data_IF_582105336287
#
_entry.id   IF_582105336287
#
_cell.length_a   1.000
_cell.length_b   1.000
_cell.length_c   1.000
_cell.angle_alpha   90.00
_cell.angle_beta   90.00
_cell.angle_gamma   90.00
#
_symmetry.space_group_name_H-M   'P 1'
#
loop_
_entity.id
_entity.type
_entity.pdbx_description
1 polymer ?
#
# COMPACT_ATOMS: atom_id res chain seq x y z
N UNK A 1 -12.82 -18.13 -11.08
CA UNK A 1 -13.84 -16.88 -10.90
C UNK A 1 -12.14 -16.38 -9.37
N UNK A 2 -11.37 -15.91 -9.94
CA UNK A 2 -9.60 -15.37 -9.37
C UNK A 2 -10.06 -14.58 -8.46
N UNK A 3 -9.55 -14.83 -7.04
CA UNK A 3 -9.44 -14.12 -5.52
C UNK A 3 -9.30 -12.80 -6.36
N UNK A 4 -9.02 -11.59 -5.53
CA UNK A 4 -8.94 -10.26 -5.82
C UNK A 4 -7.00 -10.26 -5.41
N UNK A 5 -6.42 -11.51 -5.39
CA UNK A 5 -5.34 -11.54 -5.52
C UNK A 5 -4.35 -11.58 -6.64
N UNK A 6 -4.95 -12.12 -7.79
CA UNK A 6 -4.58 -12.23 -9.30
C UNK A 6 -4.34 -10.63 -9.92
N UNK A 7 -5.81 -9.81 -9.78
CA UNK A 7 -5.70 -8.68 -10.18
C UNK A 7 -4.45 -8.01 -9.23
N UNK A 8 -4.25 -7.86 -7.66
CA UNK A 8 -3.62 -6.73 -7.10
C UNK A 8 -1.79 -8.01 -7.42
N UNK A 9 -1.67 -8.84 -7.62
CA UNK A 9 -0.35 -9.26 -8.37
C UNK A 9 0.21 -9.10 -9.68
N UNK A 10 -0.98 -9.22 -10.90
CA UNK A 10 -0.74 -8.19 -11.72
C UNK A 10 -0.80 -6.94 -11.61
N UNK A 11 -1.11 -6.03 -10.85
CA UNK A 11 -0.97 -4.58 -10.33
C UNK A 11 0.52 -4.31 -9.91
N UNK A 12 0.95 -5.02 -8.99
CA UNK A 12 2.40 -5.16 -9.08
C UNK A 12 3.65 -5.94 -9.19
N UNK A 13 3.02 -6.83 -10.45
CA UNK A 13 3.95 -7.33 -11.26
C UNK A 13 5.76 -6.86 -11.85
N UNK A 14 5.34 -5.43 -12.29
CA UNK A 14 6.61 -4.82 -12.41
C UNK A 14 7.31 -4.32 -11.45
N UNK A 15 6.68 -3.80 -10.03
CA UNK A 15 7.90 -3.93 -8.85
C UNK A 15 8.38 -4.84 -8.50
N UNK A 16 7.47 -6.01 -9.03
CA UNK A 16 7.89 -7.42 -8.66
C UNK A 16 9.19 -8.17 -9.24
N UNK A 17 9.18 -7.88 -10.71
CA UNK A 17 10.24 -7.99 -11.12
C UNK A 17 11.24 -7.29 -11.45
N UNK A 18 11.05 -5.98 -11.50
CA UNK A 18 12.48 -4.95 -10.97
C UNK A 18 13.08 -5.38 -9.81
N UNK A 19 12.57 -5.60 -8.82
CA UNK A 19 13.31 -6.61 -7.53
C UNK A 19 13.49 -7.69 -7.31
N UNK A 20 12.96 -8.31 -8.34
CA UNK A 20 13.99 -9.80 -8.95
C UNK A 20 14.90 -9.31 -9.78
N UNK A 21 14.84 -8.71 -10.79
CA UNK A 21 16.09 -8.09 -11.76
C UNK A 21 17.31 -7.56 -10.48
N UNK A 22 17.38 -6.90 -9.79
CA UNK A 22 18.40 -6.07 -8.73
C UNK A 22 18.67 -7.48 -7.95
N UNK A 23 17.53 -8.79 -7.33
CA UNK A 23 18.25 -9.65 -7.25
C UNK A 23 19.11 -10.32 -7.73
N UNK A 24 18.77 -10.41 -8.64
CA UNK A 24 19.69 -11.69 -9.99
C UNK A 24 20.98 -10.77 -10.34
N UNK A 25 21.26 -9.54 -10.36
CA UNK A 25 22.40 -8.57 -10.11
C UNK A 25 22.99 -8.72 -8.97
N UNK A 26 23.08 -9.10 -8.03
CA UNK A 26 23.88 -9.35 -6.57
C UNK A 26 23.78 -10.29 -6.15
N UNK A 27 23.05 -10.98 -6.52
CA UNK A 27 23.41 -13.10 -6.20
C UNK A 27 23.73 -13.78 -7.45
N UNK A 28 25.27 -13.98 -7.81
CA UNK A 28 25.16 -14.63 -8.54
C UNK A 28 25.16 -15.92 -9.30
N UNK A 29 24.30 -16.48 -7.82
CA UNK A 29 23.42 -17.98 -7.86
C UNK A 29 22.34 -17.68 -8.88
N UNK A 30 21.88 -17.18 -9.49
CA UNK A 30 20.85 -16.71 -10.17
C UNK A 30 21.10 -17.13 -11.54
N UNK A 31 22.53 -17.24 -12.16
CA UNK A 31 23.13 -17.22 -13.33
C UNK A 31 24.10 -17.98 -12.93
N UNK A 32 24.59 -18.96 -12.11
CA UNK A 32 25.60 -20.32 -12.16
C UNK A 32 25.15 -21.39 -12.83
N UNK A 33 26.00 -22.19 -13.07
CA UNK A 33 25.80 -23.76 -13.28
C UNK A 33 24.63 -23.70 -14.72
N UNK A 34 23.60 -24.46 -13.88
CA UNK A 34 22.54 -24.40 -14.97
C UNK A 34 21.43 -23.30 -14.88
N UNK A 35 21.24 -22.49 -13.71
CA UNK A 35 20.74 -21.53 -13.82
C UNK A 35 20.80 -20.46 -14.68
N UNK A 36 19.50 -20.05 -15.16
CA UNK A 36 19.31 -19.20 -16.62
C UNK A 36 18.37 -17.59 -16.20
N UNK A 37 18.19 -16.60 -17.13
CA UNK A 37 17.67 -16.09 -17.07
C UNK A 37 16.98 -15.49 -18.61
N UNK A 38 16.10 -15.79 -18.67
CA UNK A 38 15.06 -15.90 -19.82
C UNK A 38 14.36 -14.58 -20.16
N UNK A 39 13.98 -14.24 -21.28
CA UNK A 39 13.26 -13.55 -21.39
C UNK A 39 11.25 -13.73 -21.57
N UNK A 40 10.30 -12.88 -20.83
CA UNK A 40 9.09 -13.95 -20.96
C UNK A 40 8.00 -12.09 -20.94
N UNK A 41 7.37 -12.56 -21.65
CA UNK A 41 5.98 -11.38 -21.96
C UNK A 41 5.15 -11.50 -20.32
N UNK A 42 4.76 -10.98 -20.25
CA UNK A 42 3.91 -10.71 -18.61
C UNK A 42 2.95 -9.56 -18.98
N UNK A 43 1.84 -9.78 -18.22
CA UNK A 43 0.76 -8.55 -17.99
C UNK A 43 0.76 -7.66 -17.20
N UNK A 44 1.18 -6.63 -17.72
CA UNK A 44 1.60 -5.84 -16.43
C UNK A 44 0.55 -4.76 -16.43
N UNK A 45 0.33 -3.75 -15.51
CA UNK A 45 -0.70 -2.42 -15.11
C UNK A 45 0.05 -1.25 -15.73
N UNK A 46 0.13 -0.38 -16.96
CA UNK A 46 0.48 0.82 -16.81
C UNK A 46 -0.21 2.19 -16.22
N UNK A 47 0.58 2.68 -15.33
CA UNK A 47 0.18 3.38 -14.40
C UNK A 47 -0.39 4.73 -15.22
N UNK A 48 0.88 5.08 -16.24
CA UNK A 48 0.91 5.98 -17.40
C UNK A 48 -0.88 5.84 -17.70
N UNK A 49 -0.52 5.07 -18.82
CA UNK A 49 -1.71 4.73 -19.56
C UNK A 49 -3.54 4.18 -19.32
N UNK A 50 -3.24 3.91 -17.95
CA UNK A 50 -4.31 3.20 -17.41
C UNK A 50 -4.76 1.85 -17.56
N UNK A 51 -3.83 1.46 -18.40
CA UNK A 51 -4.17 0.21 -19.39
C UNK A 51 -3.25 -0.93 -18.80
N UNK A 52 -3.96 -2.22 -19.09
CA UNK A 52 -3.13 -3.61 -19.07
C UNK A 52 -1.94 -3.80 -20.88
N UNK A 53 -1.31 -3.83 -20.15
CA UNK A 53 -0.41 -3.86 -21.29
C UNK A 53 0.88 -5.21 -21.08
N UNK A 54 1.07 -5.55 -22.80
CA UNK A 54 2.27 -6.91 -21.77
C UNK A 54 3.48 -5.81 -22.20
N UNK A 55 4.31 -6.29 -20.73
CA UNK A 55 6.07 -6.06 -21.03
C UNK A 55 6.73 -7.32 -21.13
N UNK A 56 7.85 -7.20 -21.66
CA UNK A 56 8.86 -8.58 -21.37
C UNK A 56 10.12 -8.11 -20.27
N UNK A 57 10.01 -9.10 -19.52
CA UNK A 57 10.74 -9.38 -18.40
C UNK A 57 12.23 -10.41 -18.25
N UNK A 58 13.05 -10.06 -17.98
CA UNK A 58 13.93 -10.71 -17.45
C UNK A 58 13.93 -11.64 -15.92
N UNK A 59 13.75 -12.55 -16.66
CA UNK A 59 13.09 -13.30 -14.91
C UNK A 59 14.36 -14.80 -14.67
N UNK A 60 14.39 -15.14 -14.06
CA UNK A 60 15.27 -16.48 -13.09
C UNK A 60 14.25 -17.41 -13.50
N UNK A 61 15.14 -18.76 -14.19
CA UNK A 61 14.37 -20.21 -14.17
C UNK A 61 14.27 -20.60 -13.16
N UNK A 62 13.33 -21.44 -12.82
CA UNK A 62 13.50 -23.00 -12.05
C UNK A 62 12.19 -23.63 -12.49
N UNK A 63 13.20 -24.69 -12.01
CA UNK A 63 11.94 -25.92 -13.03
C UNK A 63 11.17 -25.43 -14.14
N UNK A 64 12.11 -24.48 -15.06
CA UNK A 64 11.59 -24.37 -16.24
C UNK A 64 10.47 -23.19 -16.29
N UNK A 65 10.15 -22.57 -15.28
CA UNK A 65 9.41 -21.68 -14.74
C UNK A 65 9.69 -20.58 -14.85
N UNK A 66 8.88 -19.31 -14.99
CA UNK A 66 9.85 -18.16 -14.47
C UNK A 66 9.08 -17.45 -13.21
N UNK A 67 10.53 -17.26 -12.46
CA UNK A 67 10.11 -16.78 -10.91
C UNK A 67 9.86 -15.82 -10.30
N UNK A 68 9.23 -15.23 -9.89
CA UNK A 68 9.23 -14.18 -9.47
C UNK A 68 9.25 -13.53 -7.73
N UNK A 69 10.34 -12.87 -7.19
CA UNK A 69 10.68 -12.90 -6.20
C UNK A 69 9.71 -11.32 -5.71
N UNK A 70 9.69 -12.04 -4.67
CA UNK A 70 8.82 -11.33 -3.42
C UNK A 70 9.44 -10.84 -1.80
N UNK A 71 9.59 -9.60 -1.68
CA UNK A 71 10.47 -8.78 -0.56
C UNK A 71 9.74 -9.31 0.62
N UNK A 72 10.28 -10.10 1.41
CA UNK A 72 9.82 -10.84 2.47
C UNK A 72 9.21 -9.84 3.66
N UNK A 73 9.13 -8.47 3.84
CA UNK A 73 8.54 -7.42 3.86
C UNK A 73 6.97 -7.30 3.29
N UNK A 74 7.01 -7.58 2.43
CA UNK A 74 5.72 -7.38 0.77
C UNK A 74 4.72 -8.60 1.38
N UNK A 75 5.03 -9.83 2.10
CA UNK A 75 4.83 -10.36 2.14
C UNK A 75 3.69 -10.53 3.33
N UNK A 76 2.44 -9.97 3.34
CA UNK A 76 1.74 -9.49 4.54
C UNK A 76 0.68 -9.81 4.44
N UNK A 77 -0.37 -10.23 5.59
CA UNK A 77 -1.83 -10.82 5.43
C UNK A 77 -3.14 -9.64 5.23
N UNK A 78 -2.12 -8.60 4.93
CA UNK A 78 -2.84 -7.01 5.08
C UNK A 78 -2.61 -5.84 4.47
N UNK A 79 -3.28 -5.14 3.77
CA UNK A 79 -2.68 -4.03 3.39
C UNK A 79 -2.32 -2.88 3.90
N UNK A 80 -0.96 -2.66 3.92
CA UNK A 80 -0.55 -1.74 4.28
C UNK A 80 -1.35 -0.14 4.34
N UNK A 81 -2.24 0.09 3.32
CA UNK A 81 -3.07 1.06 2.62
C UNK A 81 -4.49 0.37 2.62
N UNK A 82 -5.44 0.15 3.98
CA UNK A 82 -6.68 -0.37 3.81
C UNK A 82 -7.84 1.00 4.23
N UNK A 83 -9.07 0.45 3.96
CA UNK A 83 -10.10 1.76 4.41
C UNK A 83 -9.88 1.66 5.53
N UNK A 84 -9.67 0.19 6.92
CA UNK A 84 -10.57 -0.07 7.83
C UNK A 84 -9.09 0.90 8.01
N UNK A 85 -7.70 0.49 8.37
CA UNK A 85 -6.77 1.09 8.64
C UNK A 85 -6.75 3.01 8.61
N UNK A 86 -7.41 3.19 7.60
CA UNK A 86 -7.60 4.70 6.76
C UNK A 86 -8.18 5.12 8.14
N UNK A 87 -9.61 4.73 8.21
CA UNK A 87 -11.04 5.21 9.16
C UNK A 87 -10.14 5.12 10.36
N UNK A 88 -9.55 4.02 10.83
CA UNK A 88 -8.61 4.16 12.30
C UNK A 88 -7.67 5.26 12.92
N UNK A 89 -7.01 5.63 11.77
CA UNK A 89 -5.73 6.59 11.60
C UNK A 89 -6.11 7.90 11.49
N UNK A 90 -6.81 7.99 10.55
CA UNK A 90 -6.79 9.66 9.85
C UNK A 90 -8.50 10.16 10.04
N UNK A 91 -9.14 9.44 9.84
CA UNK A 91 -10.58 9.99 9.97
C UNK A 91 -11.13 9.88 10.94
N UNK A 92 -10.76 9.34 12.56
CA UNK A 92 -11.15 9.57 13.71
C UNK A 92 -10.18 10.07 13.84
N UNK A 93 -8.81 10.27 13.63
CA UNK A 93 -7.65 11.24 14.22
C UNK A 93 -8.23 12.61 13.99
N UNK A 94 -8.84 12.63 12.73
CA UNK A 94 -9.08 14.37 12.34
C UNK A 94 -10.35 14.69 13.39
N UNK A 95 -11.60 13.78 13.11
CA UNK A 95 -12.59 13.70 14.17
C UNK A 95 -12.58 14.10 15.44
N UNK A 96 -11.26 13.58 16.03
CA UNK A 96 -11.07 13.84 17.13
C UNK A 96 -10.05 15.31 17.50
N UNK A 97 -9.47 15.89 16.53
CA UNK A 97 -9.02 17.17 16.73
C UNK A 97 -10.48 18.34 16.33
N UNK A 98 -11.09 17.85 15.17
CA UNK A 98 -12.28 18.60 15.09
C UNK A 98 -13.27 18.82 16.56
N UNK A 99 -12.89 18.26 17.70
CA UNK A 99 -13.72 18.31 18.58
C UNK A 99 -13.14 18.58 19.91
N UNK A 100 -11.57 18.76 19.85
CA UNK A 100 -10.81 18.85 20.91
C UNK A 100 -11.01 20.36 21.95
N UNK A 101 -11.08 19.83 23.05
CA UNK A 101 -11.12 21.07 24.28
C UNK A 101 -9.85 21.05 24.16
N UNK A 102 -9.15 22.53 24.79
CA UNK A 102 -8.65 23.02 25.41
C UNK A 102 -9.16 22.83 26.80
N UNK A 103 -8.43 22.30 27.91
CA UNK A 103 -8.28 22.47 29.24
C UNK A 103 -8.08 23.48 30.14
N UNK A 104 -8.22 23.70 31.10
CA UNK A 104 -7.59 24.80 32.18
C UNK A 104 -6.53 24.80 32.15
N UNK A 105 -5.76 23.07 32.23
CA UNK A 105 -4.23 23.34 32.16
C UNK A 105 -3.44 23.57 30.59
N UNK A 106 -4.50 23.88 29.59
CA UNK A 106 -3.79 24.38 28.61
C UNK A 106 -3.54 22.68 27.80
N UNK A 107 -4.13 21.82 27.74
CA UNK A 107 -3.69 20.46 27.36
C UNK A 107 -5.19 20.02 26.60
N UNK A 108 -4.97 19.89 25.36
CA UNK A 108 -5.71 19.12 24.56
C UNK A 108 -6.79 18.04 24.93
N UNK A 109 -8.16 18.40 25.41
CA UNK A 109 -8.80 16.79 25.73
C UNK A 109 -9.43 16.64 24.66
N UNK A 110 -9.16 15.22 24.25
CA UNK A 110 -9.79 14.55 23.17
C UNK A 110 -10.71 13.50 23.22
N UNK A 111 -11.61 13.31 22.40
CA UNK A 111 -13.05 12.51 22.84
C UNK A 111 -11.73 10.96 22.69
N UNK A 112 -12.29 9.94 23.62
CA UNK A 112 -11.86 8.88 22.94
C UNK A 112 -12.32 7.99 21.92
N UNK A 113 -11.19 7.37 20.98
CA UNK A 113 -11.81 7.04 19.48
C UNK A 113 -12.97 6.14 19.51
N UNK A 114 -12.94 4.84 20.14
CA UNK A 114 -14.01 3.91 20.66
C UNK A 114 -15.13 4.38 20.99
N UNK A 115 -15.24 5.58 21.38
CA UNK A 115 -16.20 6.74 22.06
C UNK A 115 -16.87 7.13 20.51
N UNK A 116 -15.77 7.82 19.47
CA UNK A 116 -16.47 8.28 18.86
C UNK A 116 -16.65 7.26 17.49
N UNK A 117 -16.92 6.32 17.64
CA UNK A 117 -17.35 5.13 16.41
C UNK A 117 -18.55 4.74 16.75
N UNK A 118 -18.93 4.99 17.93
CA UNK A 118 -20.62 4.66 18.44
C UNK A 118 -21.29 5.77 18.28
N UNK A 119 -20.86 7.04 17.37
CA UNK A 119 -21.62 8.07 16.82
C UNK A 119 -21.90 8.80 15.47
N UNK A 120 -23.33 8.75 15.50
CA UNK A 120 -23.88 9.38 14.24
C UNK A 120 -23.24 9.79 13.64
N UNK A 121 -22.53 9.46 12.16
CA UNK A 121 -21.82 10.05 10.74
C UNK A 121 -20.22 9.42 11.24
N UNK A 122 -20.38 8.78 12.49
CA UNK A 122 -18.50 8.71 12.52
C UNK A 122 -18.44 6.99 12.82
N UNK A 123 -19.83 6.20 12.42
CA UNK A 123 -18.77 4.78 12.97
C UNK A 123 -18.30 4.13 11.76
N UNK A 124 -17.96 2.87 11.53
CA UNK A 124 -17.13 1.94 10.52
C UNK A 124 -17.79 2.08 9.12
N UNK A 125 -17.44 2.57 8.04
CA UNK A 125 -17.81 2.82 6.70
C UNK A 125 -17.21 3.58 5.55
N UNK A 126 -17.99 3.23 4.29
CA UNK A 126 -17.42 3.98 3.35
C UNK A 126 -17.73 5.26 3.35
N UNK A 127 -19.32 5.40 3.82
CA UNK A 127 -19.84 6.97 3.58
C UNK A 127 -18.99 7.74 4.81
N UNK A 128 -18.93 7.28 5.57
CA UNK A 128 -18.09 7.96 6.76
C UNK A 128 -16.83 8.40 6.23
N UNK A 129 -15.67 7.40 5.89
CA UNK A 129 -14.45 7.72 5.20
C UNK A 129 -14.65 9.17 4.26
N UNK A 130 -15.50 8.83 3.34
CA UNK A 130 -15.85 9.71 2.04
C UNK A 130 -16.79 11.08 3.32
N UNK A 131 -17.01 11.23 3.60
CA UNK A 131 -17.42 12.24 4.57
C UNK A 131 -16.51 12.83 5.11
N UNK A 132 -16.31 12.15 6.33
CA UNK A 132 -15.15 12.86 6.63
C UNK A 132 -13.58 13.65 6.00
N UNK A 133 -13.47 12.82 4.90
CA UNK A 133 -11.98 13.62 4.40
C UNK A 133 -12.82 14.44 3.39
N UNK A 134 -13.94 14.33 2.90
CA UNK A 134 -14.43 15.46 2.03
C UNK A 134 -14.43 17.03 3.00
N UNK A 135 -15.00 16.98 4.59
CA UNK A 135 -14.90 18.02 5.31
C UNK A 135 -13.73 18.42 5.43
N UNK A 136 -12.64 17.21 5.93
CA UNK A 136 -11.12 17.68 6.08
C UNK A 136 -10.54 18.33 4.63
N UNK A 137 -11.06 18.37 3.38
CA UNK A 137 -10.32 18.57 2.31
C UNK A 137 -10.88 20.10 2.40
N UNK A 138 -11.99 20.46 2.51
CA UNK A 138 -12.71 21.63 2.51
C UNK A 138 -12.18 22.51 4.31
N UNK A 139 -11.57 22.15 4.57
CA UNK A 139 -10.86 22.70 5.74
C UNK A 139 -9.26 22.79 5.19
N UNK A 140 -8.83 22.91 4.28
CA UNK A 140 -7.52 22.77 3.66
C UNK A 140 -6.86 21.57 4.19
N UNK A 141 -7.33 20.57 4.93
CA UNK A 141 -6.71 19.08 4.82
C UNK A 141 -6.62 18.18 4.29
N UNK A 142 -5.79 17.61 3.60
CA UNK A 142 -5.55 16.25 2.72
C UNK A 142 -5.10 14.99 3.48
N UNK A 143 -6.40 14.51 4.40
CA UNK A 143 -6.29 13.44 4.74
C UNK A 143 -5.87 12.27 3.96
N UNK A 144 -5.24 12.00 2.90
CA UNK A 144 -4.94 10.94 2.03
C UNK A 144 -3.73 11.31 2.00
N UNK A 145 -3.13 12.41 1.55
CA UNK A 145 -1.86 13.03 1.29
C UNK A 145 -1.51 11.82 2.73
N UNK A 146 -1.80 12.95 3.95
CA UNK A 146 -1.34 12.48 5.53
C UNK A 146 -1.07 11.14 5.64
N UNK A 147 -2.05 10.23 4.99
CA UNK A 147 -2.33 8.60 5.35
C UNK A 147 -1.14 7.64 4.44
N UNK A 148 -0.85 8.89 3.19
CA UNK A 148 0.69 7.48 2.11
C UNK A 148 1.53 8.61 3.60
N UNK A 149 1.93 9.67 3.39
CA UNK A 149 2.99 10.03 4.63
C UNK A 149 3.31 8.99 5.65
N UNK A 150 2.23 8.40 6.51
CA UNK A 150 2.11 7.76 7.72
C UNK A 150 2.21 6.82 7.17
N UNK A 151 2.43 5.70 5.96
CA UNK A 151 2.84 4.65 5.75
C UNK A 151 4.25 4.83 5.02
N UNK A 152 4.79 5.85 4.43
CA UNK A 152 5.96 6.29 3.75
C UNK A 152 6.96 6.18 5.05
N UNK A 153 6.91 6.55 6.30
CA UNK A 153 7.51 6.85 7.68
C UNK A 153 7.62 5.39 8.13
N UNK A 154 6.65 4.47 7.72
CA UNK A 154 7.06 3.69 8.94
C UNK A 154 7.40 2.14 7.89
N UNK A 155 7.71 2.31 6.87
CA UNK A 155 7.64 0.72 5.70
C UNK A 155 8.63 1.51 4.55
N UNK A 156 9.47 0.45 4.23
CA UNK A 156 10.49 0.86 3.38
C UNK A 156 9.98 0.54 2.05
N UNK A 157 10.48 1.20 0.79
CA UNK A 157 9.97 0.95 -0.43
C UNK A 157 11.28 0.15 -1.19
N UNK A 158 10.32 -0.94 -2.01
CA UNK A 158 11.31 -2.01 -2.72
C UNK A 158 12.87 -1.36 -3.08
N UNK A 159 12.57 0.06 -3.95
CA UNK A 159 13.62 0.25 -4.65
C UNK A 159 14.51 0.48 -3.34
N UNK A 160 14.15 1.04 -2.28
CA UNK A 160 15.00 1.50 -0.93
C UNK A 160 16.04 0.17 -0.36
N UNK A 161 15.26 -0.56 -0.63
CA UNK A 161 16.21 -2.16 0.21
C UNK A 161 17.12 -2.64 -0.95
N UNK A 162 18.09 -2.41 -0.93
CA UNK A 162 19.38 -3.14 -1.63
C UNK A 162 19.86 -4.31 -0.75
#
# INVERSE_FOLDING_TARGET
>A
MGRTSDITTRIIVEALADSTASMVAISPQFTSGSHRVDTFKLQAWDVTSRAWVIKSFELPVADGSPLLLAPSGWAGSTLLMSAGRYYETKVLGYAQLERAVRSSTGKLVKTPKDQLMNEPGLGRGRVTNLNVTRRAHENDEDLIAKFKQFVDMKWVRPTDVA
#
